data_IF_387848794147
#
_entry.id   IF_387848794147
#
_cell.length_a   1.000
_cell.length_b   1.000
_cell.length_c   1.000
_cell.angle_alpha   90.00
_cell.angle_beta   90.00
_cell.angle_gamma   90.00
#
_symmetry.space_group_name_H-M   'P 1'
#
loop_
_entity.id
_entity.type
_entity.pdbx_description
1 polymer ?
#
# COMPACT_ATOMS: atom_id res chain seq x y z
N UNK A 1 4.24 23.37 20.24
CA UNK A 1 4.28 23.26 18.69
C UNK A 1 2.70 23.00 18.20
N UNK A 2 1.38 24.04 17.77
CA UNK A 2 0.71 23.68 16.88
C UNK A 2 0.71 22.68 15.65
N UNK A 3 0.97 21.63 15.65
CA UNK A 3 1.41 20.61 14.92
C UNK A 3 -0.19 19.76 15.01
N UNK A 4 -0.85 20.26 13.11
CA UNK A 4 -1.89 19.38 13.54
C UNK A 4 -1.96 17.89 13.40
N UNK A 5 -2.98 17.14 14.35
CA UNK A 5 -2.81 15.51 14.48
C UNK A 5 -2.59 15.35 13.36
N UNK A 6 -1.89 13.92 13.44
CA UNK A 6 -1.28 12.76 12.34
C UNK A 6 -2.47 11.69 12.51
N UNK A 7 -1.96 10.43 11.96
CA UNK A 7 -2.37 9.55 11.65
C UNK A 7 -2.52 8.36 13.40
N UNK A 8 -1.38 8.66 13.48
CA UNK A 8 -1.41 7.67 15.33
C UNK A 8 -2.01 8.47 16.02
N UNK A 9 -2.26 10.15 15.97
CA UNK A 9 -2.77 11.02 17.09
C UNK A 9 -4.08 10.33 16.92
N UNK A 10 -4.52 10.21 15.58
CA UNK A 10 -5.96 9.79 15.41
C UNK A 10 -6.47 8.50 15.88
N UNK A 11 -5.52 7.78 15.82
CA UNK A 11 -5.52 5.82 16.47
C UNK A 11 -5.57 6.04 17.92
N UNK A 12 -4.86 6.39 18.29
CA UNK A 12 -4.68 6.58 20.02
C UNK A 12 -6.02 7.22 20.42
N UNK A 13 -6.72 8.71 19.96
CA UNK A 13 -7.87 8.83 20.35
C UNK A 13 -9.21 7.57 19.84
N UNK A 14 -9.08 7.65 19.07
CA UNK A 14 -10.18 5.88 18.35
C UNK A 14 -10.27 4.57 19.34
N UNK A 15 -9.00 4.34 19.30
CA UNK A 15 -8.88 3.36 19.97
C UNK A 15 -8.79 3.08 21.84
N UNK A 16 -8.58 4.16 22.38
CA UNK A 16 -8.47 4.67 23.72
C UNK A 16 -7.07 4.28 24.40
N UNK A 17 -6.06 4.36 23.74
CA UNK A 17 -4.50 3.96 23.76
C UNK A 17 -3.66 3.54 23.00
N UNK A 18 -2.31 2.83 23.82
CA UNK A 18 -1.69 2.18 22.97
C UNK A 18 -2.03 1.02 22.49
N UNK A 19 -1.94 0.38 21.46
CA UNK A 19 -2.44 -0.93 20.63
C UNK A 19 -2.01 -1.47 19.23
N UNK A 20 -2.22 -2.57 18.69
CA UNK A 20 -1.76 -3.24 17.09
C UNK A 20 -2.49 -2.18 16.14
N UNK A 21 -2.07 -1.27 15.39
CA UNK A 21 -2.66 -0.58 14.68
C UNK A 21 -3.05 -1.70 13.12
N UNK A 22 -2.11 -2.65 12.45
CA UNK A 22 -2.15 -2.97 11.56
C UNK A 22 -1.64 -4.42 11.89
N UNK A 23 -1.72 -5.66 10.81
CA UNK A 23 -1.18 -7.03 10.93
C UNK A 23 -0.83 -7.19 9.53
N UNK A 24 0.72 -7.17 9.26
CA UNK A 24 0.87 -7.61 7.35
C UNK A 24 1.23 -8.67 7.59
N UNK A 25 0.58 -9.47 6.56
CA UNK A 25 0.11 -10.86 5.85
C UNK A 25 1.20 -11.30 4.93
N UNK A 26 1.78 -11.99 4.82
CA UNK A 26 2.80 -12.62 3.97
C UNK A 26 2.13 -13.51 2.49
N UNK A 27 1.66 -13.17 1.43
CA UNK A 27 1.52 -14.09 0.50
C UNK A 27 2.97 -13.89 -1.11
N UNK A 28 2.27 -14.74 -1.64
CA UNK A 28 3.50 -15.57 -2.71
C UNK A 28 2.51 -14.58 -3.54
N UNK A 29 1.94 -14.16 -4.25
CA UNK A 29 1.33 -13.47 -5.58
C UNK A 29 0.29 -12.49 -4.65
N UNK A 30 0.79 -11.09 -4.82
CA UNK A 30 0.52 -9.91 -3.85
C UNK A 30 -0.87 -9.45 -5.12
N UNK A 31 -0.48 -9.02 -6.23
CA UNK A 31 -1.87 -8.42 -6.74
C UNK A 31 -3.09 -9.63 -7.15
N UNK A 32 -2.75 -10.85 -7.09
CA UNK A 32 -3.63 -11.94 -6.88
C UNK A 32 -4.77 -11.95 -5.95
N UNK A 33 -3.90 -11.85 -4.41
CA UNK A 33 -4.40 -11.76 -3.35
C UNK A 33 -5.15 -10.48 -3.49
N UNK A 34 -4.42 -9.79 -3.43
CA UNK A 34 -5.91 -8.27 -3.64
C UNK A 34 -7.19 -8.50 -4.29
N UNK A 35 -6.66 -9.17 -5.64
CA UNK A 35 -7.87 -8.80 -6.56
C UNK A 35 -9.14 -9.84 -5.53
N UNK A 36 -8.19 -11.21 -5.14
CA UNK A 36 -9.01 -12.11 -4.67
C UNK A 36 -10.01 -11.60 -3.60
N UNK A 37 -9.54 -10.66 -2.83
CA UNK A 37 -10.17 -10.48 -1.84
C UNK A 37 -10.87 -9.10 -1.92
N UNK A 38 -10.50 -8.33 -2.54
CA UNK A 38 -11.55 -7.25 -3.45
C UNK A 38 -12.69 -7.72 -3.68
N UNK A 39 -12.28 -8.68 -4.49
CA UNK A 39 -14.04 -9.66 -5.18
C UNK A 39 -14.61 -9.80 -3.99
N UNK A 40 -14.36 -10.32 -2.65
CA UNK A 40 -14.90 -11.12 -1.56
C UNK A 40 -15.27 -9.97 -0.57
N UNK A 41 -14.84 -8.76 -1.04
CA UNK A 41 -15.70 -7.36 -0.32
C UNK A 41 -14.48 -6.83 0.58
N UNK A 42 -13.19 -7.25 0.82
CA UNK A 42 -12.20 -6.17 1.66
C UNK A 42 -12.15 -4.79 0.60
N UNK A 43 -12.05 -3.71 1.03
CA UNK A 43 -11.56 -2.61 1.02
C UNK A 43 -10.61 -2.29 1.37
N UNK A 44 -9.58 -1.40 -0.05
CA UNK A 44 -8.39 -0.97 0.13
C UNK A 44 -8.36 0.20 -0.10
N UNK A 45 -7.30 0.78 0.68
CA UNK A 45 -6.57 2.09 0.04
C UNK A 45 -6.82 2.31 -1.27
N UNK A 46 -7.05 3.42 -1.69
CA UNK A 46 -6.82 3.76 -3.11
C UNK A 46 -5.17 5.09 -2.94
N UNK A 47 -4.28 4.88 -3.95
CA UNK A 47 -3.68 5.43 -4.40
C UNK A 47 -3.47 6.25 -5.43
N UNK A 48 -3.23 7.56 -5.31
CA UNK A 48 -3.06 8.23 -6.94
C UNK A 48 -2.19 7.50 -8.04
N UNK A 49 -2.95 8.05 -8.87
CA UNK A 49 -2.64 7.69 -10.36
C UNK A 49 -0.75 7.56 -11.05
N UNK A 50 -0.62 9.10 -10.05
CA UNK A 50 0.81 9.73 -10.69
C UNK A 50 1.52 9.06 -9.80
N UNK A 51 1.65 8.07 -8.65
CA UNK A 51 2.32 7.46 -8.41
C UNK A 51 2.89 5.87 -9.02
N UNK A 52 1.90 5.66 -9.84
CA UNK A 52 2.22 4.94 -10.72
C UNK A 52 3.27 5.45 -12.25
N UNK A 53 2.76 6.25 -12.19
CA UNK A 53 3.10 7.35 -13.59
C UNK A 53 4.97 7.20 -13.09
N UNK A 54 5.23 7.84 -11.97
CA UNK A 54 6.93 8.25 -11.95
C UNK A 54 7.26 7.03 -11.13
N UNK A 55 6.55 5.45 -10.74
CA UNK A 55 6.83 4.47 -10.85
C UNK A 55 7.48 3.75 -12.39
N UNK A 56 6.88 4.13 -13.08
CA UNK A 56 7.52 3.56 -14.40
C UNK A 56 8.34 3.96 -14.92
N UNK A 57 8.92 5.54 -14.69
CA UNK A 57 9.82 5.94 -14.79
C UNK A 57 11.08 5.33 -14.56
N UNK A 58 10.92 4.96 -13.03
CA UNK A 58 11.85 4.09 -12.18
C UNK A 58 12.10 2.78 -12.64
N UNK A 59 11.19 2.15 -13.17
CA UNK A 59 11.26 0.52 -13.20
C UNK A 59 10.83 0.83 -14.37
N UNK A 60 11.79 0.86 -15.64
CA UNK A 60 11.86 0.95 -17.18
C UNK A 60 11.24 -0.80 -17.27
N UNK A 61 11.59 -1.91 -16.92
CA UNK A 61 12.00 -3.00 -17.06
C UNK A 61 10.62 -4.25 -17.03
N UNK A 62 9.32 -3.40 -17.02
CA UNK A 62 8.33 -4.58 -17.50
C UNK A 62 7.00 -3.44 -17.03
N UNK A 63 6.28 -2.50 -17.93
CA UNK A 63 4.88 -1.82 -18.18
C UNK A 63 3.75 -2.87 -17.83
N UNK A 64 4.41 -3.98 -17.98
CA UNK A 64 2.77 -5.22 -17.65
C UNK A 64 2.55 -5.03 -16.03
N UNK A 65 3.75 -5.12 -15.38
CA UNK A 65 3.83 -4.61 -13.62
C UNK A 65 3.06 -3.87 -13.36
N UNK A 66 3.60 -2.73 -14.04
CA UNK A 66 3.14 -1.17 -13.09
C UNK A 66 1.77 -1.15 -13.51
N UNK A 67 1.32 -1.48 -14.42
CA UNK A 67 -0.05 -1.20 -14.67
C UNK A 67 -1.26 -2.61 -13.68
N UNK A 68 -0.90 -3.50 -13.51
CA UNK A 68 -1.43 -4.82 -12.11
C UNK A 68 -0.97 -3.91 -10.68
N UNK A 69 0.26 -2.98 -10.55
CA UNK A 69 0.04 -2.70 -8.96
C UNK A 69 -1.22 -1.49 -9.05
N UNK A 70 -1.04 -0.57 -10.72
CA UNK A 70 -2.21 0.27 -10.65
C UNK A 70 -3.61 0.15 -10.47
N UNK A 71 -4.19 -1.05 -11.19
CA UNK A 71 -5.00 -2.13 -11.07
C UNK A 71 -5.62 -2.34 -9.79
N UNK A 72 -4.60 -2.34 -9.33
CA UNK A 72 -4.56 -3.25 -7.34
C UNK A 72 -4.52 -2.40 -6.56
N UNK A 73 -3.92 -1.28 -6.54
CA UNK A 73 -3.83 -0.14 -5.37
C UNK A 73 -2.07 -0.75 -4.73
N UNK A 74 -1.41 -1.42 -5.33
CA UNK A 74 -0.66 -2.12 -4.53
C UNK A 74 1.15 -1.30 -4.73
N UNK A 75 1.50 -0.87 -3.62
CA UNK A 75 2.75 -0.28 -3.53
C UNK A 75 3.67 -0.91 -3.63
N UNK A 76 4.87 -0.60 -4.08
CA UNK A 76 5.84 -1.00 -4.17
C UNK A 76 7.46 -0.35 -3.95
N UNK A 77 8.45 -0.45 -3.43
CA UNK A 77 9.43 -0.11 -2.20
C UNK A 77 10.55 -0.75 -2.68
N UNK A 78 11.97 -0.62 -3.11
CA UNK A 78 12.87 -0.99 -2.95
C UNK A 78 14.19 -0.80 -1.63
N UNK A 79 14.72 -1.21 -1.19
CA UNK A 79 15.91 -0.81 -0.40
C UNK A 79 17.32 -1.24 -0.31
N UNK A 80 18.00 -1.00 0.11
CA UNK A 80 19.88 -1.27 -0.29
C UNK A 80 20.12 -3.17 -0.58
N UNK A 81 19.33 -3.54 0.37
CA UNK A 81 19.27 -5.50 0.67
C UNK A 81 18.47 -5.87 -0.42
N UNK A 82 17.07 -5.16 -1.55
CA UNK A 82 16.06 -5.94 -2.62
C UNK A 82 15.31 -5.29 -2.63
N UNK A 83 14.11 -5.83 -3.50
CA UNK A 83 12.91 -5.54 -3.37
C UNK A 83 12.20 -6.86 -2.53
N UNK A 84 10.98 -6.07 -1.80
CA UNK A 84 10.59 -7.47 -0.54
C UNK A 84 9.41 -7.09 -1.17
#
# INVERSE_FOLDING_TARGET
TDREPGQIDTFLARHGGAGVQHLALLCDDIVSTVETLGNRGVAFLQTPGSYYDQLQERFVRSNLLVEDLRRTNVLIDEDHWGQV
#
